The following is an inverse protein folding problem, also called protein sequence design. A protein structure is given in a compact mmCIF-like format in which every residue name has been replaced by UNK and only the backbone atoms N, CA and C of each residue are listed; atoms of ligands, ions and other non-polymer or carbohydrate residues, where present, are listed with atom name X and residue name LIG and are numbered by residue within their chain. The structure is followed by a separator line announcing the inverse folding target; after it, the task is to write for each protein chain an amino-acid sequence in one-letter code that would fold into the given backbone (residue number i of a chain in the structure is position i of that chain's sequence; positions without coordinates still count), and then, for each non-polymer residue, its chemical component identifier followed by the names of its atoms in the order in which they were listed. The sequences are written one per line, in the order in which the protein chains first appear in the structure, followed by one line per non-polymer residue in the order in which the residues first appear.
data_IF_827615149737
#
_entry.id   IF_827615149737
#
_cell.length_a   1.000
_cell.length_b   1.000
_cell.length_c   1.000
_cell.angle_alpha   90.00
_cell.angle_beta   90.00
_cell.angle_gamma   90.00
#
_symmetry.space_group_name_H-M   'P 1'
#
loop_
_entity.id
_entity.type
_entity.pdbx_description
1 polymer ?
#
# COMPACT_ATOMS: atom_id res chain seq x y z
N UNK A 1 30.07 -15.69 0.98
CA UNK A 1 28.58 -16.33 0.61
C UNK A 1 27.71 -15.02 -0.05
N UNK A 2 27.44 -15.38 -0.81
CA UNK A 2 26.09 -14.26 -1.66
C UNK A 2 25.81 -13.07 -1.44
N UNK A 3 26.43 -12.59 -2.24
CA UNK A 3 25.49 -11.47 -2.58
C UNK A 3 24.50 -11.21 -3.24
N UNK A 4 23.24 -11.08 -2.41
CA UNK A 4 22.18 -11.11 -2.97
C UNK A 4 21.57 -9.70 -3.12
N UNK A 5 22.38 -8.96 -4.46
CA UNK A 5 21.46 -7.73 -5.22
C UNK A 5 20.40 -7.97 -5.69
N UNK A 6 19.36 -7.92 -5.29
CA UNK A 6 18.34 -7.99 -6.03
C UNK A 6 18.25 -6.51 -6.94
N UNK A 7 18.28 -7.18 -7.90
CA UNK A 7 18.69 -6.27 -9.46
C UNK A 7 17.90 -5.11 -9.48
N UNK A 8 17.14 -3.80 -9.00
CA UNK A 8 16.80 -2.77 -9.82
C UNK A 8 16.70 -2.71 -11.11
N UNK A 9 17.67 -3.58 -11.46
CA UNK A 9 17.22 -3.64 -12.98
C UNK A 9 16.44 -4.05 -13.52
N UNK A 10 15.71 -5.18 -12.89
CA UNK A 10 14.21 -5.72 -12.90
C UNK A 10 13.14 -5.06 -13.54
N UNK A 11 12.79 -3.91 -13.03
CA UNK A 11 11.34 -3.06 -13.14
C UNK A 11 11.59 -2.66 -14.63
N UNK A 12 12.44 -2.76 -14.86
CA UNK A 12 12.46 -2.46 -16.72
C UNK A 12 12.16 -3.33 -17.62
N UNK A 13 11.74 -4.51 -17.03
CA UNK A 13 11.57 -5.96 -18.26
C UNK A 13 10.38 -6.30 -17.46
N UNK A 14 9.34 -5.75 -16.59
CA UNK A 14 8.26 -6.33 -15.94
C UNK A 14 7.31 -5.68 -17.43
N UNK A 15 6.35 -7.13 -17.64
CA UNK A 15 5.44 -7.28 -18.36
C UNK A 15 4.41 -6.47 -18.12
N UNK A 16 4.18 -4.87 -18.75
CA UNK A 16 2.61 -4.07 -18.72
C UNK A 16 1.78 -4.98 -18.19
N UNK A 17 1.13 -5.78 -18.54
CA UNK A 17 0.47 -7.10 -18.73
C UNK A 17 0.90 -7.89 -16.85
N UNK A 18 1.61 -8.07 -16.61
CA UNK A 18 2.24 -8.42 -15.60
C UNK A 18 1.68 -7.43 -14.39
N UNK A 19 2.48 -6.62 -14.60
CA UNK A 19 2.05 -5.26 -13.52
C UNK A 19 0.94 -4.78 -13.55
N UNK A 20 -0.43 -4.87 -14.61
CA UNK A 20 -1.87 -4.41 -14.62
C UNK A 20 -2.25 -5.88 -13.66
N UNK A 21 -2.31 -6.81 -13.94
CA UNK A 21 -3.12 -7.99 -13.02
C UNK A 21 -2.23 -8.20 -12.15
N UNK A 22 -1.04 -7.76 -11.17
CA UNK A 22 -0.87 -7.98 -10.13
C UNK A 22 -1.41 -6.68 -9.53
N UNK A 23 -1.33 -5.40 -9.73
CA UNK A 23 -2.16 -4.21 -8.98
C UNK A 23 -3.71 -4.59 -9.18
N UNK A 24 -4.41 -4.99 -10.35
CA UNK A 24 -6.10 -5.44 -10.04
C UNK A 24 -6.27 -6.22 -8.73
N UNK A 25 -5.43 -7.49 -9.10
CA UNK A 25 -5.40 -8.30 -7.81
C UNK A 25 -5.02 -7.91 -6.14
N UNK A 26 -4.24 -6.89 -6.34
CA UNK A 26 -3.88 -6.16 -5.02
C UNK A 26 -5.40 -5.48 -4.71
N UNK A 27 -5.68 -4.79 -5.49
CA UNK A 27 -7.26 -4.00 -5.30
C UNK A 27 -8.03 -4.01 -4.89
N UNK A 28 -8.60 -5.60 -5.34
CA UNK A 28 -9.69 -6.02 -5.56
C UNK A 28 -9.46 -7.01 -3.93
N UNK A 29 -8.55 -7.53 -4.03
CA UNK A 29 -8.25 -7.80 -2.43
C UNK A 29 -8.26 -6.73 -1.09
N UNK A 30 -7.66 -5.04 -1.43
CA UNK A 30 -8.06 -4.69 -0.69
C UNK A 30 -9.16 -3.56 -0.81
N UNK A 31 -10.02 -3.74 -1.25
CA UNK A 31 -11.38 -3.01 -1.40
C UNK A 31 -12.37 -4.14 -2.18
N UNK A 32 -12.88 -5.58 -2.09
CA UNK A 32 -13.43 -6.06 -2.65
C UNK A 32 -14.45 -5.48 -3.45
N UNK A 33 -15.48 -4.37 -2.55
CA UNK A 33 -16.75 -4.28 -2.96
C UNK A 33 -16.18 -2.28 -3.50
N UNK A 34 -17.19 -2.46 -4.86
CA UNK A 34 -16.96 -1.17 -5.33
C UNK A 34 -15.46 -0.90 -4.99
N UNK A 35 -14.64 -1.38 -5.94
CA UNK A 35 -13.05 -1.39 -5.73
C UNK A 35 -12.65 -0.02 -6.44
N UNK A 36 -13.17 0.72 -7.61
CA UNK A 36 -12.69 1.73 -8.10
C UNK A 36 -12.90 2.56 -7.74
N UNK A 37 -14.38 2.98 -7.11
CA UNK A 37 -14.71 4.00 -5.84
C UNK A 37 -13.86 4.69 -4.75
N UNK A 38 -13.64 3.25 -3.99
CA UNK A 38 -12.46 3.26 -2.68
C UNK A 38 -11.08 3.75 -3.05
N UNK A 39 -10.65 2.98 -4.58
CA UNK A 39 -9.08 3.17 -4.55
C UNK A 39 -9.59 4.72 -5.21
N UNK A 40 -9.91 5.54 -5.80
CA UNK A 40 -10.13 6.75 -6.56
C UNK A 40 -9.96 7.36 -5.48
N UNK A 41 -11.06 7.44 -4.43
CA UNK A 41 -10.75 8.36 -3.00
C UNK A 41 -9.52 8.52 -2.69
N UNK A 42 -9.43 6.75 -2.29
CA UNK A 42 -7.91 6.72 -1.41
C UNK A 42 -6.65 7.65 -2.06
N UNK A 43 -6.72 7.85 -3.84
CA UNK A 43 -5.31 8.26 -4.04
C UNK A 43 -6.02 9.45 -4.93
N UNK A 44 -6.86 9.83 -4.67
CA UNK A 44 -7.48 11.60 -4.95
C UNK A 44 -7.32 11.65 -6.60
N UNK A 45 -7.73 11.05 -7.23
CA UNK A 45 -7.94 10.27 -8.78
C UNK A 45 -9.17 10.39 -9.25
N UNK A 46 -9.90 10.42 -10.42
CA UNK A 46 -11.19 9.78 -11.20
C UNK A 46 -10.88 8.61 -11.05
N UNK A 47 -12.71 8.39 -11.05
CA UNK A 47 -13.17 6.96 -10.79
C UNK A 47 -12.59 6.35 -11.95
N UNK A 48 -13.16 7.03 -13.32
CA UNK A 48 -13.07 6.58 -14.17
C UNK A 48 -11.20 6.05 -14.87
N UNK A 49 -10.18 6.37 -14.22
CA UNK A 49 -8.88 6.11 -14.16
C UNK A 49 -8.27 4.73 -14.03
N UNK A 50 -9.24 4.33 -12.53
CA UNK A 50 -9.10 3.68 -11.58
C UNK A 50 -10.10 2.68 -12.13
N UNK A 51 -11.47 2.53 -12.90
CA UNK A 51 -11.93 2.09 -13.52
C UNK A 51 -11.09 1.28 -15.04
N UNK A 52 -10.34 1.86 -15.75
CA UNK A 52 -9.71 1.46 -17.05
C UNK A 52 -8.68 1.08 -16.50
N UNK A 53 -8.31 0.94 -15.10
CA UNK A 53 -7.24 -0.24 -14.79
C UNK A 53 -7.76 -1.56 -14.40
N UNK A 54 -8.87 -1.33 -13.50
CA UNK A 54 -9.43 -2.58 -13.50
C UNK A 54 -9.96 -3.42 -13.86
N UNK A 55 -10.95 -2.55 -15.27
CA UNK A 55 -12.02 -3.40 -16.26
C UNK A 55 -11.29 -3.73 -17.39
N UNK A 56 -10.14 -2.48 -17.80
CA UNK A 56 -9.81 -2.80 -19.50
C UNK A 56 -8.31 -3.48 -19.07
N UNK A 57 -7.64 -3.36 -17.95
CA UNK A 57 -6.40 -4.40 -17.59
C UNK A 57 -5.43 -3.03 -18.06
N UNK A 58 -5.54 -1.93 -17.84
CA UNK A 58 -4.82 -1.01 -18.37
C UNK A 58 -3.54 -0.63 -17.08
N UNK A 59 -2.48 -1.29 -17.16
CA UNK A 59 -1.63 -1.10 -16.06
C UNK A 59 -0.99 0.85 -15.77
N UNK A 60 -1.44 1.07 -14.31
CA UNK A 60 -0.88 2.16 -14.16
C UNK A 60 0.37 3.06 -14.31
N UNK A 61 0.29 3.76 -15.13
CA UNK A 61 1.24 4.88 -15.41
C UNK A 61 2.17 5.01 -14.21
N UNK A 62 3.79 5.29 -14.28
CA UNK A 62 4.44 5.39 -13.41
C UNK A 62 4.26 6.69 -12.73
N UNK A 63 2.94 7.92 -12.65
CA UNK A 63 2.42 8.53 -11.68
C UNK A 63 1.81 7.88 -10.89
N UNK A 64 0.63 6.85 -11.34
CA UNK A 64 -0.60 6.09 -10.85
C UNK A 64 0.08 5.03 -10.11
N UNK A 65 1.56 4.19 -10.60
CA UNK A 65 2.35 3.51 -9.23
C UNK A 65 2.63 4.17 -8.05
N UNK A 66 3.16 5.29 -8.44
CA UNK A 66 3.90 6.34 -7.63
C UNK A 66 2.60 6.48 -6.34
N UNK A 67 1.50 6.98 -6.35
CA UNK A 67 0.42 7.50 -6.12
C UNK A 67 0.01 6.21 -5.28
N UNK A 68 -0.11 5.40 -6.27
CA UNK A 68 -0.42 3.60 -5.04
C UNK A 68 0.56 3.40 -4.04
N UNK A 69 1.65 3.35 -4.49
CA UNK A 69 3.02 3.24 -2.98
C UNK A 69 2.92 4.20 -2.48
N UNK A 70 2.39 5.09 -2.60
CA UNK A 70 2.49 6.73 -1.61
C UNK A 70 0.92 5.94 -0.57
N UNK A 71 0.13 5.47 -0.94
CA UNK A 71 -0.92 5.13 -0.13
C UNK A 71 -0.47 3.88 0.25
N UNK A 72 -0.58 3.09 -0.51
CA UNK A 72 -0.89 1.30 0.13
C UNK A 72 0.63 1.07 0.69
N UNK A 73 2.10 1.33 0.26
CA UNK A 73 3.15 1.39 0.42
C UNK A 73 4.03 0.36 0.57
N UNK A 74 4.40 -0.77 1.30
CA UNK A 74 5.04 -1.44 1.21
C UNK A 74 4.14 -3.08 0.87
N UNK A 75 2.36 -3.20 1.42
CA UNK A 75 2.00 -4.19 0.98
C UNK A 75 1.80 -4.31 -0.49
N UNK A 76 1.48 -3.06 -1.18
CA UNK A 76 1.54 -2.90 -2.88
C UNK A 76 2.46 -3.60 -3.78
N UNK A 77 4.25 -2.81 -2.56
CA UNK A 77 5.21 -3.80 -3.15
C UNK A 77 5.29 -4.60 -3.30
N UNK A 78 5.35 -5.74 -2.01
CA UNK A 78 5.28 -7.20 -1.97
C UNK A 78 3.81 -7.50 -2.99
N UNK A 79 3.17 -7.54 -3.28
CA UNK A 79 2.10 -7.91 -4.83
C UNK A 79 2.78 -7.42 -6.06
N UNK A 80 3.20 -6.41 -6.47
CA UNK A 80 4.00 -5.87 -7.55
C UNK A 80 5.16 -7.02 -7.81
N UNK A 81 5.62 -7.78 -6.45
CA UNK A 81 6.91 -8.18 -6.87
C UNK A 81 6.84 -9.91 -6.68
N UNK A 82 5.32 -9.92 -6.50
CA UNK A 82 5.06 -11.44 -6.35
C UNK A 82 5.49 -12.03 -4.97
N UNK A 83 5.92 -11.40 -3.82
CA UNK A 83 6.36 -11.68 -3.06
C UNK A 83 7.30 -10.87 -2.08
N UNK A 84 7.87 -11.39 -1.13
CA UNK A 84 8.44 -9.93 -0.07
C UNK A 84 9.94 -10.54 0.24
N UNK A 85 10.99 -10.26 -0.24
CA UNK A 85 12.24 -10.46 -0.45
C UNK A 85 12.47 -9.96 0.69
N UNK A 86 13.56 -10.51 1.33
CA UNK A 86 13.99 -10.19 3.15
C UNK A 86 13.79 -8.97 3.93
N UNK A 87 14.99 -7.65 2.49
CA UNK A 87 14.84 -6.64 2.97
C UNK A 87 13.46 -5.96 2.95
N UNK A 88 12.14 -6.12 2.05
CA UNK A 88 11.10 -5.94 2.09
C UNK A 88 9.94 -6.19 2.83
N UNK A 89 10.59 -7.70 3.35
CA UNK A 89 9.93 -7.74 4.80
C UNK A 89 10.31 -7.33 5.76
N UNK A 90 11.35 -7.04 6.11
CA UNK A 90 11.64 -6.05 7.37
C UNK A 90 11.18 -4.59 6.92
N UNK A 91 11.45 -3.86 6.10
CA UNK A 91 10.99 -2.69 5.89
C UNK A 91 9.07 -2.72 6.23
N UNK A 92 8.22 -3.84 5.54
CA UNK A 92 6.64 -4.17 5.56
C UNK A 92 6.90 -4.40 7.13
N UNK A 93 8.02 -4.91 7.92
CA UNK A 93 7.67 -4.72 9.31
C UNK A 93 7.79 -3.56 9.96
N UNK A 94 8.82 -2.63 10.00
CA UNK A 94 8.63 -1.58 10.41
C UNK A 94 7.92 -0.83 10.65
N UNK A 95 6.82 -0.44 8.80
CA UNK A 95 5.96 -0.23 9.15
C UNK A 95 4.92 -0.41 9.65
N UNK A 96 4.09 -1.66 9.86
CA UNK A 96 3.25 -2.19 10.73
C UNK A 96 3.85 -1.68 11.78
N UNK A 97 4.91 -1.79 12.29
CA UNK A 97 5.50 -1.60 13.92
C UNK A 97 5.00 0.17 13.94
N UNK A 98 5.55 0.66 13.23
CA UNK A 98 5.46 2.61 13.70
C UNK A 98 3.85 2.58 13.30
N UNK A 99 3.29 1.97 12.71
CA UNK A 99 1.68 2.39 12.50
C UNK A 99 0.71 2.34 13.98
N UNK A 100 1.06 0.00 14.35
CA UNK A 100 0.46 0.36 16.17
C UNK A 100 1.37 1.28 17.26
N UNK A 101 2.20 1.74 17.03
CA UNK A 101 2.79 2.20 18.00
C UNK A 101 2.52 3.93 18.16
N UNK A 102 1.67 4.20 16.56
CA UNK A 102 1.16 5.84 16.52
C UNK A 102 -0.47 5.28 16.88
N UNK A 103 -0.55 4.80 16.61
CA UNK A 103 -2.21 4.18 17.00
C UNK A 103 -2.42 3.88 18.69
N UNK A 104 -1.57 3.49 19.56
CA UNK A 104 -0.84 3.37 20.73
C UNK A 104 -1.29 4.51 21.38
N UNK A 105 0.22 5.33 20.44
CA UNK A 105 -0.22 6.85 21.46
C UNK A 105 -0.95 7.80 21.33
N UNK A 106 -1.88 7.97 19.86
CA UNK A 106 -3.47 8.52 19.90
C UNK A 106 -4.15 7.86 20.94
N UNK A 107 -4.59 6.39 21.47
CA UNK A 107 -5.63 5.92 22.07
C UNK A 107 -4.73 6.35 23.52
N UNK A 108 -3.03 6.50 23.48
CA UNK A 108 -3.22 7.06 25.32
C UNK A 108 -3.47 8.28 25.39
N UNK A 109 -3.63 9.19 24.20
CA UNK A 109 -3.21 10.78 24.51
C UNK A 109 -4.89 11.16 24.69
N UNK A 110 -6.01 10.04 23.81
CA UNK A 110 -7.26 10.27 23.74
C UNK A 110 -7.79 9.86 25.59
N UNK A 111 -7.63 8.64 25.69
CA UNK A 111 -7.81 8.17 27.38
C UNK A 111 -7.17 8.13 27.98
N UNK A 112 -5.79 8.43 28.58
CA UNK A 112 -5.21 8.81 29.22
C UNK A 112 -5.81 9.69 30.50
N UNK A 113 -6.16 11.45 29.83
CA UNK A 113 -6.67 12.03 31.25
C UNK A 113 -8.12 11.70 31.53
N UNK A 114 -9.21 10.46 30.99
CA UNK A 114 -10.21 9.78 31.54
C UNK A 114 -9.71 8.73 32.98
N UNK A 115 -8.44 7.84 32.23
CA UNK A 115 -7.94 6.89 32.93
C UNK A 115 -7.35 7.24 34.26
N UNK A 116 -6.29 8.23 34.01
CA UNK A 116 -5.77 8.64 34.70
C UNK A 116 -5.92 9.85 36.08
N UNK A 117 -7.46 9.95 35.93
CA UNK A 117 -8.08 10.95 37.27
C UNK A 117 -7.42 12.63 36.93
N UNK A 118 -7.16 13.07 35.93
CA UNK A 118 -7.02 14.42 36.15
C UNK A 118 -7.92 15.07 35.75
N UNK A 119 -8.44 15.46 37.33
CA UNK A 119 -9.95 16.33 37.27
C UNK A 119 -9.63 17.41 36.17
N UNK A 120 -10.85 16.91 35.84
CA UNK A 120 -11.66 18.09 34.74
C UNK A 120 -11.84 19.72 35.90
N UNK A 121 -11.29 20.74 35.59
CA UNK A 121 -11.43 22.12 35.80
C UNK A 121 -13.05 22.18 36.15
#
# INVERSE_FOLDING_TARGET
MRQSHGNIGQLSGLDQTIVAERVVAFLRQRHPHSTAKHVARDLDISRETVAKWIERGSAPNAEGILKLIAVYKTDLLIALLGGAEQWLAVAAWHERRARFEAEQAAFVAEMGPLLLGEDRP
#
